data_IF_973598748282
#
_entry.id   IF_973598748282
#
_cell.length_a   1.000
_cell.length_b   1.000
_cell.length_c   1.000
_cell.angle_alpha   90.00
_cell.angle_beta   90.00
_cell.angle_gamma   90.00
#
_symmetry.space_group_name_H-M   'P 1'
#
loop_
_entity.id
_entity.type
_entity.pdbx_description
1 polymer ?
#
# COMPACT_ATOMS: atom_id res chain seq x y z
N UNK A 1 -44.05 -4.55 -45.05
CA UNK A 1 -42.90 -4.39 -44.72
C UNK A 1 -42.62 -2.84 -44.71
N UNK A 2 -41.82 -2.14 -44.02
CA UNK A 2 -41.53 -0.67 -43.68
C UNK A 2 -41.01 -0.81 -42.62
N UNK A 3 -39.51 -0.65 -42.90
CA UNK A 3 -38.28 -0.42 -42.04
C UNK A 3 -38.02 0.55 -41.72
N UNK A 4 -37.97 1.73 -40.75
CA UNK A 4 -37.91 2.92 -40.40
C UNK A 4 -36.58 2.79 -40.20
N UNK A 5 -35.52 3.18 -40.49
CA UNK A 5 -34.52 3.95 -40.51
C UNK A 5 -33.87 5.24 -39.23
N UNK A 6 -33.72 4.44 -37.74
CA UNK A 6 -33.87 5.56 -36.97
C UNK A 6 -32.07 5.68 -36.93
N UNK A 7 -31.94 6.74 -37.45
CA UNK A 7 -30.67 7.47 -36.50
C UNK A 7 -30.05 8.37 -35.80
N UNK A 8 -29.00 7.67 -35.09
CA UNK A 8 -28.89 8.02 -33.95
C UNK A 8 -27.38 9.04 -33.80
N UNK A 9 -27.93 10.37 -33.60
CA UNK A 9 -26.60 11.47 -33.64
C UNK A 9 -26.07 10.97 -32.25
N UNK A 10 -24.59 10.13 -32.21
CA UNK A 10 -23.56 10.37 -31.20
C UNK A 10 -22.98 11.80 -31.08
N UNK A 11 -23.39 12.73 -30.18
CA UNK A 11 -22.57 13.69 -29.91
C UNK A 11 -21.41 13.30 -28.81
N UNK A 12 -20.37 13.79 -29.27
CA UNK A 12 -18.89 13.34 -28.84
C UNK A 12 -18.44 15.11 -27.82
N UNK A 13 -18.46 15.17 -26.57
CA UNK A 13 -17.60 16.32 -26.29
C UNK A 13 -16.46 15.26 -25.97
N UNK A 14 -15.35 16.03 -26.50
CA UNK A 14 -13.62 15.95 -26.20
C UNK A 14 -13.58 17.37 -25.15
N UNK A 15 -13.53 17.09 -23.86
CA UNK A 15 -13.40 17.75 -22.73
C UNK A 15 -11.76 17.19 -22.70
N UNK A 16 -10.36 18.19 -23.27
CA UNK A 16 -9.13 18.32 -22.85
C UNK A 16 -8.86 18.58 -21.73
N UNK A 17 -8.72 17.81 -20.89
CA UNK A 17 -7.84 18.26 -19.38
C UNK A 17 -6.66 18.08 -19.33
N UNK A 18 -5.99 18.86 -19.78
CA UNK A 18 -4.19 19.17 -18.99
C UNK A 18 -4.24 19.06 -17.81
N UNK A 19 -2.97 18.20 -17.33
CA UNK A 19 -2.69 17.80 -15.99
C UNK A 19 -1.17 18.39 -16.13
N UNK A 20 -0.71 19.52 -15.56
CA UNK A 20 0.41 20.12 -15.21
C UNK A 20 1.09 19.32 -14.36
N UNK A 21 2.07 18.37 -14.11
CA UNK A 21 2.53 18.00 -12.84
C UNK A 21 2.99 19.18 -11.67
N UNK A 22 2.36 19.12 -10.87
CA UNK A 22 3.29 19.87 -9.63
C UNK A 22 4.86 19.75 -9.04
N UNK A 23 5.56 20.52 -9.16
CA UNK A 23 6.89 20.84 -8.72
C UNK A 23 6.97 20.99 -7.21
N UNK A 24 7.10 19.82 -6.17
CA UNK A 24 7.31 19.67 -5.27
C UNK A 24 8.71 19.76 -4.86
N UNK A 25 9.72 20.24 -4.37
CA UNK A 25 10.87 21.09 -3.63
C UNK A 25 11.15 22.56 -3.28
N UNK A 26 11.14 22.43 -1.92
CA UNK A 26 12.23 21.40 -0.88
C UNK A 26 12.00 22.56 0.34
N UNK A 27 11.73 22.12 1.94
CA UNK A 27 11.40 22.33 2.92
C UNK A 27 12.57 21.93 3.48
N UNK A 28 14.10 22.64 4.08
CA UNK A 28 15.12 22.16 4.71
C UNK A 28 15.47 23.79 5.42
N UNK A 29 14.86 23.06 6.99
CA UNK A 29 15.45 24.51 7.96
C UNK A 29 15.42 23.23 8.79
N UNK A 30 16.90 23.11 9.03
CA UNK A 30 17.43 22.24 10.44
C UNK A 30 17.16 22.93 11.68
N UNK A 31 16.49 22.80 12.68
CA UNK A 31 16.31 23.48 13.99
C UNK A 31 17.56 22.45 15.04
N UNK A 32 18.96 22.68 14.94
CA UNK A 32 19.87 22.24 16.24
C UNK A 32 19.27 22.80 16.90
N UNK A 33 19.21 22.04 18.31
CA UNK A 33 19.50 22.61 19.57
C UNK A 33 18.69 22.41 20.56
N UNK A 34 18.38 20.78 21.20
CA UNK A 34 18.16 20.61 22.58
C UNK A 34 18.56 19.09 22.86
N UNK A 35 19.00 18.69 23.58
CA UNK A 35 19.45 17.70 24.00
C UNK A 35 18.51 16.84 24.95
N UNK A 36 16.84 16.54 24.23
CA UNK A 36 15.75 15.71 24.85
C UNK A 36 16.49 14.37 25.05
N UNK A 37 16.52 13.82 26.34
CA UNK A 37 16.49 12.45 25.99
C UNK A 37 15.61 11.64 24.90
N UNK A 38 16.16 11.96 23.73
CA UNK A 38 15.04 10.80 22.61
C UNK A 38 14.33 9.58 23.09
N UNK A 39 13.49 10.02 23.78
CA UNK A 39 12.08 8.68 23.47
C UNK A 39 12.17 8.47 21.88
N UNK A 40 12.89 7.26 21.85
CA UNK A 40 12.55 6.63 20.11
C UNK A 40 10.83 7.15 19.80
N UNK A 41 10.70 7.60 19.06
CA UNK A 41 8.90 8.17 18.67
C UNK A 41 8.45 6.84 18.86
N UNK A 42 7.51 6.76 19.75
CA UNK A 42 6.59 5.85 20.06
C UNK A 42 5.26 5.17 18.78
N UNK A 43 4.97 4.39 18.67
CA UNK A 43 3.72 4.37 17.35
C UNK A 43 2.63 4.45 17.70
N UNK A 44 1.84 5.17 17.50
CA UNK A 44 0.14 4.66 17.70
C UNK A 44 -0.07 3.46 16.86
N UNK A 45 -0.60 2.20 18.36
CA UNK A 45 -1.24 1.00 17.60
C UNK A 45 -2.81 1.63 17.52
N UNK A 46 -3.17 1.53 16.88
CA UNK A 46 -5.07 1.50 16.90
C UNK A 46 -5.65 0.03 16.55
N UNK A 47 -6.33 -0.70 17.69
CA UNK A 47 -6.77 -1.86 17.25
C UNK A 47 -8.47 -1.16 17.07
N UNK A 48 -9.15 -2.18 16.24
CA UNK A 48 -10.16 -2.35 16.04
C UNK A 48 -10.93 -4.02 15.77
N UNK A 49 -11.06 -4.03 17.35
CA UNK A 49 -11.81 -5.33 17.79
C UNK A 49 -13.48 -5.38 17.38
N UNK A 50 -13.53 -6.74 16.49
CA UNK A 50 -15.58 -6.70 16.28
C UNK A 50 -15.31 -7.35 14.66
N UNK A 51 -16.13 -7.27 14.06
CA UNK A 51 -16.82 -7.70 12.77
C UNK A 51 -15.17 -7.24 11.93
N UNK A 52 -14.64 -8.20 11.06
CA UNK A 52 -13.49 -7.82 10.34
C UNK A 52 -14.36 -8.34 8.99
N UNK A 53 -13.55 -7.23 8.03
CA UNK A 53 -14.21 -7.59 6.82
C UNK A 53 -13.01 -9.15 6.40
N UNK A 54 -11.86 -9.62 6.85
CA UNK A 54 -10.99 -10.30 6.94
C UNK A 54 -11.60 -11.67 6.97
N UNK A 55 -12.90 -11.53 7.93
CA UNK A 55 -13.68 -12.50 8.95
C UNK A 55 -14.96 -12.33 8.59
N UNK A 56 -16.36 -12.14 7.75
CA UNK A 56 -17.47 -12.12 7.37
C UNK A 56 -18.29 -13.07 8.14
N UNK A 57 -17.61 -13.97 8.71
CA UNK A 57 -18.74 -15.03 8.80
C UNK A 57 -18.02 -15.01 10.52
N UNK A 58 -17.18 -14.59 11.04
CA UNK A 58 -16.91 -14.85 12.43
C UNK A 58 -17.82 -14.22 13.02
N UNK A 59 -18.06 -15.11 14.51
CA UNK A 59 -19.09 -14.50 15.44
C UNK A 59 -18.95 -13.40 16.53
N UNK A 60 -17.63 -13.15 16.26
CA UNK A 60 -17.41 -11.94 17.29
C UNK A 60 -17.55 -10.81 16.81
N UNK A 61 -18.58 -10.03 17.28
CA UNK A 61 -18.99 -8.64 17.48
C UNK A 61 -19.92 -8.83 16.00
N UNK A 62 -21.58 -10.30 16.49
CA UNK A 62 -21.70 -10.26 15.54
C UNK A 62 -22.87 -9.50 15.44
N UNK A 63 -23.32 -8.53 16.61
CA UNK A 63 -24.30 -7.43 15.96
C UNK A 63 -23.77 -5.81 15.29
N UNK A 64 -22.15 -6.04 15.11
CA UNK A 64 -21.99 -4.87 14.23
C UNK A 64 -20.97 -4.03 15.31
N UNK A 65 -20.98 -4.37 16.39
CA UNK A 65 -20.17 -3.26 17.22
C UNK A 65 -19.23 -3.64 17.35
N UNK A 66 -18.61 -2.67 17.48
CA UNK A 66 -16.96 -2.37 17.26
C UNK A 66 -16.01 -1.86 18.57
N UNK A 67 -14.84 -2.30 19.17
CA UNK A 67 -14.69 -1.78 20.31
C UNK A 67 -13.04 -1.56 19.57
N UNK A 68 -13.06 0.45 19.40
CA UNK A 68 -11.82 0.71 19.18
C UNK A 68 -10.95 1.27 20.09
N UNK A 69 -9.38 0.91 20.12
CA UNK A 69 -8.72 1.12 21.27
C UNK A 69 -7.70 1.56 20.52
N UNK A 70 -6.77 2.47 21.01
CA UNK A 70 -5.36 3.08 20.59
C UNK A 70 -4.11 2.90 21.55
N UNK A 71 -3.57 2.41 21.53
CA UNK A 71 -1.94 1.92 22.21
C UNK A 71 -0.81 2.39 21.87
N UNK A 72 -0.76 3.74 22.22
CA UNK A 72 0.78 3.47 22.11
C UNK A 72 1.77 2.84 22.67
N UNK A 73 2.72 2.61 21.54
CA UNK A 73 3.71 1.31 22.03
C UNK A 73 5.01 1.84 21.31
N UNK A 74 6.13 1.35 22.62
CA UNK A 74 7.47 1.83 22.26
C UNK A 74 7.56 0.30 21.49
N UNK A 75 8.76 0.05 20.59
CA UNK A 75 9.62 -1.23 20.34
C UNK A 75 11.02 -1.57 20.79
N UNK A 76 11.55 -2.34 21.62
CA UNK A 76 13.00 -2.38 21.95
C UNK A 76 13.71 -3.18 20.92
N UNK A 77 15.10 -3.13 20.72
CA UNK A 77 15.94 -3.66 20.60
C UNK A 77 15.88 -5.20 20.85
N UNK A 78 15.10 -5.64 22.34
CA UNK A 78 14.93 -6.79 22.66
C UNK A 78 14.18 -7.63 22.59
N UNK A 79 12.90 -7.02 22.17
CA UNK A 79 11.88 -7.60 21.19
C UNK A 79 10.88 -7.86 22.03
N UNK A 80 10.77 -6.19 22.96
CA UNK A 80 9.77 -6.30 23.55
C UNK A 80 9.00 -5.36 23.02
N UNK A 81 7.40 -4.94 22.98
CA UNK A 81 6.20 -3.94 22.40
C UNK A 81 5.95 -3.32 24.17
N UNK A 82 5.93 -2.27 24.57
CA UNK A 82 5.69 -1.98 25.28
C UNK A 82 4.76 -0.87 25.20
N UNK A 83 3.70 -0.72 25.62
CA UNK A 83 2.65 0.89 25.71
C UNK A 83 3.20 1.57 26.82
N UNK A 84 3.18 2.94 25.96
CA UNK A 84 3.44 3.65 27.02
C UNK A 84 2.80 4.20 28.91
N UNK A 85 1.96 3.63 28.34
CA UNK A 85 0.96 4.13 29.40
C UNK A 85 0.00 2.24 29.70
N UNK A 86 0.20 2.30 31.21
CA UNK A 86 -0.34 0.84 31.59
C UNK A 86 -1.94 1.04 31.83
N UNK A 87 -2.80 1.67 30.78
CA UNK A 87 -4.04 1.43 30.52
C UNK A 87 -4.26 2.05 29.27
N UNK A 88 -5.13 1.45 28.74
CA UNK A 88 -6.31 1.43 27.54
C UNK A 88 -7.40 2.11 28.22
N UNK A 89 -8.20 3.43 27.23
CA UNK A 89 -9.09 4.17 27.56
C UNK A 89 -10.13 3.64 26.25
N UNK A 90 -11.51 3.45 26.35
CA UNK A 90 -12.37 3.60 25.02
C UNK A 90 -13.50 4.01 25.70
N UNK A 91 -14.69 4.59 25.25
CA UNK A 91 -16.08 4.89 25.47
C UNK A 91 -16.94 3.67 24.97
N UNK A 92 -17.81 4.07 25.90
CA UNK A 92 -19.11 2.99 26.13
C UNK A 92 -20.16 3.62 25.83
N UNK A 93 -21.73 3.36 25.96
CA UNK A 93 -22.95 3.56 26.42
C UNK A 93 -22.64 4.18 28.03
N UNK A 94 -21.93 3.41 29.03
CA UNK A 94 -22.09 4.13 30.07
C UNK A 94 -20.93 5.27 30.49
N UNK A 95 -20.06 5.23 29.64
CA UNK A 95 -19.16 6.56 29.70
C UNK A 95 -17.29 6.28 29.20
N UNK A 96 -16.65 6.82 29.72
CA UNK A 96 -15.19 6.30 29.22
C UNK A 96 -14.27 5.24 30.00
N UNK A 97 -14.24 4.00 30.06
CA UNK A 97 -13.71 3.42 30.95
C UNK A 97 -12.33 2.79 30.45
N UNK A 98 -11.67 2.58 31.27
CA UNK A 98 -10.38 2.49 31.64
C UNK A 98 -9.78 1.47 32.00
N UNK A 99 -8.66 0.79 31.17
CA UNK A 99 -8.50 -0.70 32.18
C UNK A 99 -6.97 -1.02 31.48
N UNK A 100 -6.50 -2.00 32.65
CA UNK A 100 -4.84 -2.48 32.18
C UNK A 100 -4.42 -3.09 30.98
N UNK A 101 -3.54 -2.45 30.76
CA UNK A 101 -2.41 -2.93 29.31
C UNK A 101 -1.29 -3.41 29.91
N UNK A 102 -0.90 -4.90 29.40
CA UNK A 102 0.51 -4.86 29.30
C UNK A 102 1.42 -5.23 27.96
N UNK A 103 2.13 -4.60 28.10
CA UNK A 103 3.15 -5.12 26.68
C UNK A 103 3.08 -6.57 26.68
N UNK A 104 4.09 -7.00 25.44
CA UNK A 104 4.36 -8.48 25.28
C UNK A 104 5.80 -8.51 24.50
N UNK A 105 6.01 -9.13 23.44
CA UNK A 105 6.72 -9.76 22.80
C UNK A 105 6.33 -8.87 21.37
N UNK A 106 7.73 -8.77 20.63
CA UNK A 106 7.16 -8.36 18.99
C UNK A 106 8.78 -9.42 18.63
N UNK A 107 8.34 -9.85 17.47
CA UNK A 107 9.47 -10.30 16.16
C UNK A 107 9.20 -10.08 14.75
N UNK A 108 10.39 -9.91 14.14
CA UNK A 108 9.72 -10.08 12.60
C UNK A 108 10.49 -11.29 11.55
N UNK A 109 9.86 -11.82 11.09
CA UNK A 109 9.70 -12.97 10.77
C UNK A 109 10.04 -12.75 9.10
N UNK A 110 10.81 -13.20 7.97
CA UNK A 110 10.87 -13.17 6.85
C UNK A 110 9.69 -14.07 6.37
N UNK A 111 9.04 -13.13 5.29
CA UNK A 111 8.24 -14.19 4.48
C UNK A 111 8.28 -15.10 3.41
N UNK A 112 8.60 -16.40 4.12
CA UNK A 112 9.80 -17.62 3.32
C UNK A 112 9.27 -18.51 2.00
N UNK A 113 8.12 -17.29 1.28
CA UNK A 113 7.72 -17.12 -0.02
C UNK A 113 9.03 -16.52 -0.93
N UNK A 114 9.88 -17.10 -1.48
CA UNK A 114 11.23 -16.68 -2.20
C UNK A 114 10.73 -15.27 -3.39
N UNK A 115 9.30 -15.45 -4.11
CA UNK A 115 9.01 -14.41 -4.80
C UNK A 115 8.63 -13.01 -4.22
N UNK A 116 8.20 -12.88 -2.60
CA UNK A 116 7.64 -11.95 -1.99
C UNK A 116 8.50 -12.09 -0.52
N UNK A 117 9.85 -12.18 -0.85
CA UNK A 117 11.08 -12.31 -0.03
C UNK A 117 11.31 -10.85 0.63
N UNK A 118 9.95 -9.51 0.38
CA UNK A 118 10.54 -7.90 0.08
C UNK A 118 9.79 -7.75 1.18
N UNK A 119 8.78 -8.13 1.33
CA UNK A 119 7.93 -7.52 2.37
C UNK A 119 8.09 -9.23 4.04
N UNK A 120 8.09 -8.01 5.24
CA UNK A 120 8.31 -9.03 6.77
C UNK A 120 7.33 -8.37 7.47
N UNK A 121 6.95 -10.26 8.40
CA UNK A 121 5.95 -10.27 8.90
C UNK A 121 6.04 -9.50 9.84
N UNK A 122 5.31 -8.61 10.73
CA UNK A 122 5.31 -8.76 12.37
C UNK A 122 4.77 -8.93 12.85
N UNK A 123 4.83 -9.70 13.94
CA UNK A 123 3.81 -10.45 15.11
C UNK A 123 4.46 -9.73 16.26
N UNK A 124 3.32 -9.07 16.79
CA UNK A 124 3.56 -8.29 18.33
C UNK A 124 2.04 -9.16 19.03
N UNK A 125 2.49 -9.01 20.64
CA UNK A 125 1.68 -9.17 21.18
C UNK A 125 1.55 -8.47 22.47
N UNK A 126 0.18 -8.22 22.52
CA UNK A 126 -0.22 -7.04 24.06
C UNK A 126 -1.48 -8.81 24.90
N UNK A 127 -1.03 -8.47 26.42
CA UNK A 127 -2.06 -8.46 27.36
C UNK A 127 -3.13 -7.70 27.90
N UNK A 128 -4.28 -7.94 28.18
CA UNK A 128 -5.39 -7.61 28.63
C UNK A 128 -5.11 -8.55 30.13
N UNK A 129 -5.07 -7.49 31.42
CA UNK A 129 -5.09 -8.54 32.76
C UNK A 129 -6.98 -8.80 32.79
N UNK A 130 -7.68 -7.63 32.86
CA UNK A 130 -9.07 -7.41 32.18
C UNK A 130 -9.92 -7.71 31.70
N UNK A 131 -11.26 -7.87 31.77
CA UNK A 131 -12.06 -8.24 30.29
C UNK A 131 -12.44 -6.61 29.67
N UNK A 132 -12.41 -6.30 28.62
CA UNK A 132 -12.69 -5.34 27.70
C UNK A 132 -13.66 -6.32 27.16
N UNK A 133 -14.83 -4.94 27.61
CA UNK A 133 -16.56 -5.55 26.86
C UNK A 133 -16.92 -3.90 26.19
N UNK A 134 -17.49 -3.96 24.98
CA UNK A 134 -18.15 -2.88 24.35
C UNK A 134 -19.35 -3.58 23.66
N UNK A 135 -20.78 -3.68 23.86
CA UNK A 135 -21.67 -4.64 23.25
C UNK A 135 -21.64 -5.93 23.18
N UNK A 136 -21.52 -6.45 22.19
CA UNK A 136 -21.09 -7.92 22.11
C UNK A 136 -19.58 -8.57 21.63
N UNK A 137 -19.26 -7.73 21.46
CA UNK A 137 -17.20 -7.22 21.42
C UNK A 137 -16.90 -7.46 22.85
N UNK A 138 -16.45 -8.94 23.40
CA UNK A 138 -15.80 -9.36 24.51
C UNK A 138 -14.85 -9.70 24.29
N UNK A 139 -13.57 -9.29 25.32
CA UNK A 139 -12.20 -9.49 25.41
C UNK A 139 -11.98 -9.84 26.31
N UNK A 140 -11.87 -11.33 26.67
CA UNK A 140 -11.99 -12.51 28.48
C UNK A 140 -10.03 -11.46 28.78
N UNK A 141 -10.64 -11.26 30.29
CA UNK A 141 -9.45 -11.15 31.25
C UNK A 141 -8.25 -12.33 31.08
N UNK A 142 -7.14 -11.92 31.10
CA UNK A 142 -5.87 -12.11 30.90
C UNK A 142 -5.53 -13.10 29.45
N UNK A 143 -6.34 -12.13 28.54
CA UNK A 143 -6.22 -12.66 27.00
C UNK A 143 -5.07 -11.94 26.71
N UNK A 144 -4.43 -12.74 25.81
CA UNK A 144 -2.90 -11.77 24.99
C UNK A 144 -3.30 -12.42 23.51
N UNK A 145 -3.51 -10.93 23.08
CA UNK A 145 -3.64 -10.54 21.66
C UNK A 145 -2.78 -10.63 21.23
N UNK A 146 -2.69 -11.19 20.17
CA UNK A 146 -1.52 -11.33 19.06
C UNK A 146 -1.77 -10.41 17.61
N UNK A 147 -1.05 -9.65 17.24
CA UNK A 147 -0.52 -8.28 16.34
C UNK A 147 0.05 -9.28 15.08
N UNK A 148 -0.22 -9.36 13.86
CA UNK A 148 -0.03 -9.72 12.70
C UNK A 148 -0.06 -8.84 11.42
N UNK A 149 0.93 -7.96 11.13
CA UNK A 149 1.47 -7.07 9.84
C UNK A 149 2.22 -7.23 9.25
N UNK A 150 2.28 -6.29 7.92
CA UNK A 150 3.52 -6.16 6.94
C UNK A 150 4.41 -5.42 7.97
N UNK A 151 5.67 -5.23 7.69
CA UNK A 151 6.49 -4.14 7.24
C UNK A 151 7.41 -4.32 6.35
N UNK A 152 7.88 -2.64 5.83
CA UNK A 152 8.36 -2.38 4.83
C UNK A 152 9.48 -1.50 5.09
N UNK A 153 10.49 -1.99 4.50
CA UNK A 153 11.99 -0.69 5.16
C UNK A 153 11.76 0.55 3.81
N UNK A 154 12.49 1.80 4.02
CA UNK A 154 12.41 2.45 3.05
C UNK A 154 13.37 2.10 1.65
N UNK A 155 14.22 1.34 2.11
CA UNK A 155 15.19 1.14 1.27
C UNK A 155 14.02 -0.50 0.27
N UNK A 156 13.46 -1.13 0.91
CA UNK A 156 13.07 -2.23 0.10
C UNK A 156 11.74 -1.57 -0.84
N UNK A 157 10.98 -0.84 -0.50
CA UNK A 157 10.08 -0.36 -0.94
C UNK A 157 10.61 0.63 -2.14
N UNK A 158 12.14 1.70 -2.15
CA UNK A 158 12.79 2.17 -3.13
C UNK A 158 12.84 1.03 -4.47
N UNK A 159 13.53 -0.29 -3.88
CA UNK A 159 13.65 -1.48 -5.02
C UNK A 159 13.02 -1.81 -5.62
N UNK A 160 11.48 -1.84 -4.94
CA UNK A 160 10.16 -2.12 -5.50
C UNK A 160 9.97 -1.20 -6.56
N UNK A 161 9.88 0.36 -6.61
CA UNK A 161 9.91 1.19 -7.07
C UNK A 161 10.81 1.31 -8.58
N UNK A 162 11.78 1.03 -8.20
CA UNK A 162 13.02 0.81 -9.21
C UNK A 162 12.93 -0.01 -10.51
N UNK A 163 11.95 -1.31 -9.66
CA UNK A 163 12.08 -2.79 -10.49
C UNK A 163 10.68 -2.48 -11.44
N UNK A 164 9.76 -1.56 -10.60
CA UNK A 164 8.67 -1.32 -11.41
C UNK A 164 8.75 -0.12 -12.50
N UNK A 165 9.25 1.02 -12.31
CA UNK A 165 10.23 1.93 -13.30
C UNK A 165 10.94 1.15 -14.61
N UNK A 166 11.75 0.37 -14.29
CA UNK A 166 12.34 -0.64 -15.03
C UNK A 166 12.03 -1.39 -15.91
N UNK A 167 10.75 -2.04 -15.35
CA UNK A 167 9.61 -2.98 -16.14
C UNK A 167 8.83 -1.85 -17.27
N UNK A 168 8.34 -0.54 -16.82
CA UNK A 168 7.99 0.56 -17.37
C UNK A 168 8.44 0.60 -18.77
N UNK A 169 9.76 1.37 -18.71
CA UNK A 169 10.66 1.62 -19.51
C UNK A 169 10.89 0.70 -20.56
N UNK A 170 11.08 -0.49 -20.29
CA UNK A 170 10.99 -1.48 -21.15
C UNK A 170 10.15 -2.14 -21.85
N UNK A 171 8.93 -1.92 -21.34
CA UNK A 171 7.34 -2.05 -22.08
C UNK A 171 7.20 -0.67 -23.28
N UNK A 172 7.79 -0.13 -22.73
CA UNK A 172 7.51 1.42 -22.80
C UNK A 172 8.50 1.42 -24.69
N UNK A 173 10.08 1.31 -24.52
CA UNK A 173 10.59 0.57 -25.48
C UNK A 173 10.42 -0.54 -26.27
N UNK A 174 9.91 -1.36 -25.80
CA UNK A 174 9.36 -2.17 -26.88
C UNK A 174 7.85 -1.82 -27.82
N UNK A 175 7.25 -1.04 -26.68
CA UNK A 175 6.03 -0.33 -28.19
C UNK A 175 6.88 1.09 -28.87
N UNK A 176 7.78 1.38 -28.42
CA UNK A 176 7.93 2.58 -29.66
C UNK A 176 8.77 1.52 -31.08
N UNK A 177 9.49 0.63 -30.32
CA UNK A 177 10.05 -0.32 -31.86
C UNK A 177 8.91 -0.76 -32.67
N UNK A 178 7.79 -1.45 -31.49
CA UNK A 178 6.32 -1.81 -32.21
C UNK A 178 6.01 -0.55 -33.23
N UNK A 179 5.83 0.63 -32.69
CA UNK A 179 5.43 1.64 -33.03
C UNK A 179 6.19 2.25 -34.82
N UNK A 180 7.38 2.29 -35.01
CA UNK A 180 8.36 2.42 -35.35
C UNK A 180 8.09 2.11 -36.69
N UNK A 181 7.92 0.43 -36.88
CA UNK A 181 7.21 -0.31 -38.03
C UNK A 181 6.07 -0.05 -38.72
N UNK A 182 4.83 0.24 -37.64
CA UNK A 182 3.58 1.14 -37.79
C UNK A 182 4.12 2.14 -38.66
N UNK A 183 4.61 3.03 -38.11
CA UNK A 183 5.07 4.35 -38.92
C UNK A 183 5.67 4.62 -40.13
N UNK A 184 6.71 3.52 -39.88
CA UNK A 184 7.30 3.15 -41.48
C UNK A 184 6.24 2.54 -42.88
N UNK A 185 5.61 1.51 -42.03
CA UNK A 185 4.54 0.87 -42.72
C UNK A 185 3.34 1.61 -43.32
N UNK A 186 3.04 2.71 -42.28
CA UNK A 186 1.75 3.17 -42.68
C UNK A 186 2.11 4.39 -42.78
N UNK A 187 3.11 4.94 -43.33
CA UNK A 187 3.61 6.29 -43.53
C UNK A 187 3.05 7.17 -44.81
N UNK A 188 3.21 8.31 -44.90
CA UNK A 188 2.62 8.90 -46.00
C UNK A 188 3.42 8.23 -47.01
N UNK A 189 2.52 8.20 -48.88
CA UNK A 189 3.46 7.55 -49.82
C UNK A 189 4.62 8.98 -50.13
N UNK A 190 5.56 8.36 -50.80
CA UNK A 190 7.17 8.94 -51.50
C UNK A 190 6.81 8.91 -52.40
N UNK A 191 6.91 9.92 -53.48
CA UNK A 191 6.97 10.47 -54.82
C UNK A 191 8.50 9.48 -55.38
N UNK A 192 8.67 8.42 -56.00
CA UNK A 192 9.49 7.62 -56.42
C UNK A 192 9.58 8.20 -58.17
N UNK A 193 11.01 8.97 -57.61
CA UNK A 193 11.19 9.24 -59.40
C UNK A 193 11.43 8.61 -59.90
N UNK A 194 11.93 7.26 -60.10
CA UNK A 194 12.59 6.23 -61.08
C UNK A 194 11.31 5.47 -61.75
N UNK A 195 10.04 5.30 -60.70
CA UNK A 195 9.00 4.85 -61.31
C UNK A 195 7.44 5.75 -61.82
N UNK A 196 8.27 6.91 -61.57
CA UNK A 196 6.97 8.09 -61.76
C UNK A 196 5.18 7.49 -61.07
N UNK A 197 5.76 7.21 -59.67
CA UNK A 197 4.72 6.95 -59.00
C UNK A 197 5.04 7.46 -57.46
N UNK A 198 3.76 7.52 -56.71
CA UNK A 198 3.57 7.66 -55.40
C UNK A 198 3.11 6.21 -54.84
N UNK A 199 4.46 5.65 -54.46
CA UNK A 199 4.99 4.28 -53.78
C UNK A 199 4.84 4.55 -52.43
N UNK A 200 3.57 3.61 -51.46
CA UNK A 200 4.25 3.32 -50.24
C UNK A 200 5.66 2.77 -49.68
N UNK A 201 6.42 3.07 -48.42
CA UNK A 201 7.80 2.84 -48.23
C UNK A 201 7.30 0.99 -48.28
N UNK A 202 8.04 0.01 -49.07
CA UNK A 202 7.70 -1.42 -49.30
C UNK A 202 8.74 -1.57 -47.87
N UNK A 203 8.40 -1.44 -46.76
CA UNK A 203 8.26 -2.51 -45.28
C UNK A 203 8.72 -3.80 -45.63
N UNK A 204 9.76 -4.90 -46.58
CA UNK A 204 9.94 -6.13 -46.47
C UNK A 204 10.39 -6.51 -45.04
N UNK A 205 8.93 -6.11 -43.54
CA UNK A 205 9.54 -6.66 -42.56
C UNK A 205 8.66 -8.32 -42.55
N UNK A 206 9.60 -9.23 -42.39
CA UNK A 206 8.74 -10.39 -42.42
C UNK A 206 7.49 -10.59 -41.56
N UNK A 207 6.69 -11.34 -41.46
CA UNK A 207 5.42 -11.44 -40.80
C UNK A 207 5.75 -11.84 -39.45
N UNK A 208 6.92 -12.95 -39.14
CA UNK A 208 7.65 -13.26 -37.73
C UNK A 208 8.80 -12.21 -37.12
N UNK A 209 8.83 -11.01 -37.81
CA UNK A 209 9.41 -10.13 -37.34
C UNK A 209 8.49 -9.26 -36.20
N UNK A 210 7.39 -9.00 -37.27
CA UNK A 210 6.01 -8.45 -36.57
C UNK A 210 5.57 -9.43 -35.25
N UNK A 211 5.39 -10.62 -35.65
CA UNK A 211 5.14 -11.32 -34.43
C UNK A 211 5.96 -11.62 -32.94
N UNK A 212 6.96 -11.63 -33.30
CA UNK A 212 7.80 -11.33 -32.61
C UNK A 212 7.99 -10.00 -31.48
N UNK A 213 8.34 -8.52 -32.52
CA UNK A 213 7.68 -7.11 -31.42
C UNK A 213 6.38 -7.80 -30.59
N UNK A 214 5.37 -8.12 -31.32
CA UNK A 214 4.03 -8.19 -30.49
C UNK A 214 4.23 -9.06 -29.49
N UNK A 215 4.90 -10.35 -29.63
CA UNK A 215 5.02 -11.18 -28.07
C UNK A 215 6.04 -10.13 -27.20
N UNK A 216 6.45 -9.49 -27.67
CA UNK A 216 7.84 -8.98 -26.75
C UNK A 216 6.99 -8.16 -25.82
N UNK A 217 6.11 -6.92 -26.46
CA UNK A 217 5.25 -5.95 -26.07
C UNK A 217 4.51 -6.56 -24.98
N UNK A 218 4.06 -7.99 -25.42
CA UNK A 218 3.18 -8.64 -24.71
C UNK A 218 4.04 -9.15 -23.23
N UNK A 219 4.72 -9.60 -23.18
CA UNK A 219 5.67 -10.22 -22.27
C UNK A 219 5.96 -9.06 -21.24
N UNK A 220 6.63 -7.75 -21.74
CA UNK A 220 7.11 -6.76 -21.10
C UNK A 220 5.58 -6.47 -20.30
N UNK A 221 4.50 -6.23 -20.74
CA UNK A 221 3.46 -5.78 -20.48
C UNK A 221 2.79 -6.82 -19.15
N UNK A 222 3.18 -7.92 -18.91
CA UNK A 222 2.86 -9.29 -18.33
C UNK A 222 4.06 -8.69 -17.11
N UNK A 223 5.37 -8.74 -17.24
CA UNK A 223 6.36 -8.69 -16.27
C UNK A 223 6.07 -7.10 -15.86
N UNK A 224 5.01 -6.11 -15.81
CA UNK A 224 5.00 -4.43 -15.85
C UNK A 224 3.33 -5.18 -14.92
N UNK A 225 2.93 -5.87 -15.23
CA UNK A 225 1.45 -5.95 -14.14
C UNK A 225 2.24 -6.79 -13.29
N UNK A 226 3.29 -7.51 -13.27
CA UNK A 226 3.71 -8.53 -12.25
C UNK A 226 3.94 -7.93 -10.74
N UNK A 227 4.91 -6.77 -11.41
CA UNK A 227 5.82 -5.95 -10.77
C UNK A 227 4.98 -4.55 -9.59
N UNK A 228 3.80 -4.10 -10.79
CA UNK A 228 2.99 -2.97 -10.20
C UNK A 228 1.92 -4.14 -9.22
N UNK A 229 1.73 -4.62 -9.47
CA UNK A 229 0.86 -6.35 -8.39
C UNK A 229 2.05 -6.42 -7.06
N UNK A 230 3.23 -7.06 -6.91
CA UNK A 230 4.12 -6.92 -5.87
C UNK A 230 4.26 -5.64 -4.71
N UNK A 231 3.87 -4.39 -5.55
CA UNK A 231 4.23 -2.94 -5.09
C UNK A 231 2.58 -3.02 -4.15
N UNK A 232 3.21 -2.61 -2.96
CA UNK A 232 2.17 -1.97 -1.85
C UNK A 232 1.93 -0.78 -2.80
N UNK A 233 0.22 -0.39 -2.46
CA UNK A 233 0.06 0.99 -2.90
C UNK A 233 0.29 2.30 -1.68
N UNK A 234 0.14 3.44 -2.04
CA UNK A 234 0.69 4.29 -0.88
C UNK A 234 -0.45 4.02 -0.04
N UNK A 235 -1.75 3.90 -0.19
CA UNK A 235 -2.93 3.74 0.68
C UNK A 235 -2.72 2.48 1.10
N UNK A 236 -2.01 1.50 1.03
CA UNK A 236 -1.89 -0.17 1.79
C UNK A 236 -1.15 0.24 2.93
N UNK A 237 0.02 1.29 3.00
CA UNK A 237 1.07 1.64 3.31
C UNK A 237 0.60 3.19 5.15
N UNK A 238 1.30 2.66 6.00
CA UNK A 238 1.36 4.42 6.98
C UNK A 238 1.59 5.22 6.56
N UNK A 239 0.54 6.25 6.57
CA UNK A 239 0.98 7.95 6.13
C UNK A 239 2.74 8.26 6.45
N UNK A 240 2.72 7.59 7.80
CA UNK A 240 4.00 8.48 8.08
C UNK A 240 4.99 7.02 8.16
N UNK A 241 6.44 7.31 7.72
CA UNK A 241 7.82 6.48 7.95
C UNK A 241 8.13 6.73 9.68
N UNK A 242 8.62 5.29 10.61
CA UNK A 242 9.06 5.82 11.71
C UNK A 242 10.53 5.33 11.57
N UNK A 243 11.39 5.24 12.69
CA UNK A 243 12.31 4.23 13.48
C UNK A 243 11.31 3.27 13.92
N UNK A 244 12.23 1.93 13.40
CA UNK A 244 11.95 0.79 14.21
C UNK A 244 13.46 -0.24 14.29
N UNK A 245 13.08 -0.79 16.19
CA UNK A 245 14.37 -1.46 15.94
C UNK A 245 14.66 -2.48 15.01
N UNK A 246 15.82 -2.69 15.07
CA UNK A 246 16.18 -3.48 13.93
C UNK A 246 16.72 -3.45 12.29
N UNK A 247 16.29 -2.13 12.34
CA UNK A 247 16.60 -1.47 10.70
C UNK A 247 16.98 -0.16 10.37
N UNK A 248 18.21 0.27 10.11
CA UNK A 248 18.61 1.47 10.03
C UNK A 248 18.08 2.34 9.41
N UNK A 249 17.35 2.15 8.25
CA UNK A 249 16.33 2.95 7.41
C UNK A 249 14.63 3.02 8.32
N UNK A 250 14.07 4.31 7.90
CA UNK A 250 12.91 4.23 8.49
C UNK A 250 11.89 3.21 7.64
N UNK A 251 11.06 3.12 8.83
CA UNK A 251 9.84 1.69 8.17
C UNK A 251 8.11 2.02 7.92
N UNK A 252 7.81 1.54 7.04
CA UNK A 252 6.11 1.43 7.24
C UNK A 252 5.74 0.48 7.37
N UNK A 253 4.70 0.67 8.22
CA UNK A 253 3.89 -0.35 8.30
C UNK A 253 2.13 -0.35 7.57
N UNK A 254 2.12 -1.91 7.28
CA UNK A 254 0.90 -2.23 6.05
C UNK A 254 -0.05 -1.44 7.26
N UNK A 255 -1.00 -0.43 5.90
CA UNK A 255 -2.36 0.02 6.73
C UNK A 255 -3.35 -1.32 7.68
N UNK A 256 -3.24 -2.36 7.24
CA UNK A 256 -4.56 -3.50 7.63
C UNK A 256 -3.84 -4.37 8.25
N UNK A 257 -3.28 -4.69 9.78
CA UNK A 257 -2.88 -6.15 10.21
C UNK A 257 -3.89 -6.79 10.52
N UNK A 258 -3.76 -8.00 11.36
CA UNK A 258 -4.79 -8.79 11.88
C UNK A 258 -5.07 -8.81 13.44
N UNK A 259 -6.08 -9.17 14.01
CA UNK A 259 -6.07 -9.43 15.34
C UNK A 259 -6.38 -10.64 15.84
N UNK A 260 -5.75 -11.52 16.52
CA UNK A 260 -5.95 -12.89 16.71
C UNK A 260 -5.63 -13.20 18.29
N UNK A 261 -6.92 -13.60 18.78
CA UNK A 261 -6.91 -14.56 20.09
C UNK A 261 -7.38 -15.82 20.02
N UNK A 262 -6.41 -16.75 20.45
CA UNK A 262 -6.46 -18.19 20.19
C UNK A 262 -7.13 -18.64 18.75
N UNK A 263 -6.11 -18.25 18.51
CA UNK A 263 -5.54 -18.41 16.69
C UNK A 263 -7.39 -17.57 15.84
N UNK A 264 -8.40 -17.60 16.63
CA UNK A 264 -9.28 -16.56 15.74
C UNK A 264 -9.16 -15.06 15.77
N UNK A 265 -10.00 -14.72 14.62
CA UNK A 265 -9.55 -13.67 13.78
C UNK A 265 -10.26 -12.84 14.21
N UNK A 266 -10.06 -11.90 15.27
CA UNK A 266 -11.20 -11.39 16.07
C UNK A 266 -11.37 -9.41 16.09
N UNK A 267 -10.29 -8.81 14.67
CA UNK A 267 -10.52 -7.61 14.62
C UNK A 267 -9.18 -7.29 13.35
N UNK A 268 -8.87 -6.46 13.34
CA UNK A 268 -7.66 -5.52 12.71
C UNK A 268 -7.24 -4.31 13.21
N UNK A 269 -5.72 -4.01 12.85
CA UNK A 269 -5.05 -3.61 13.71
C UNK A 269 -4.13 -2.49 12.27
N UNK A 270 -3.88 -1.31 12.85
CA UNK A 270 -3.14 -0.46 12.17
C UNK A 270 -1.89 0.41 13.02
N UNK A 271 -0.85 0.47 12.13
CA UNK A 271 0.15 1.60 13.58
C UNK A 271 0.49 2.66 12.82
N UNK A 272 0.71 4.24 13.11
CA UNK A 272 1.24 5.33 12.44
C UNK A 272 2.51 5.60 13.83
N UNK A 273 3.77 6.00 13.13
CA UNK A 273 4.31 6.64 14.08
C UNK A 273 3.83 8.19 15.00
N UNK A 274 4.28 8.32 16.33
CA UNK A 274 4.01 9.42 17.02
C UNK A 274 4.86 10.52 16.88
N UNK A 275 4.52 11.20 15.89
CA UNK A 275 5.23 12.71 15.21
C UNK A 275 4.68 13.75 16.20
N UNK A 276 5.57 14.33 16.94
CA UNK A 276 4.92 15.63 17.80
C UNK A 276 4.70 16.79 16.38
N UNK A 277 5.03 16.41 15.66
CA UNK A 277 4.84 17.49 14.09
C UNK A 277 3.48 17.99 14.10
N UNK A 278 2.70 19.37 14.39
CA UNK A 278 1.73 19.79 15.11
C UNK A 278 0.78 19.40 13.71
N UNK A 279 -0.50 19.12 13.94
CA UNK A 279 -1.61 18.59 12.76
C UNK A 279 -1.98 19.96 11.86
N UNK A 280 -0.96 19.80 11.51
CA UNK A 280 -1.03 21.00 9.97
C UNK A 280 -2.34 19.89 9.56
N UNK A 281 -3.16 20.52 9.57
CA UNK A 281 -4.51 20.48 8.88
C UNK A 281 -4.53 20.21 7.19
N UNK A 282 -3.87 18.86 7.24
CA UNK A 282 -4.22 18.85 5.66
C UNK A 282 -5.44 18.67 5.19
N UNK A 283 -5.92 19.64 4.54
CA UNK A 283 -7.18 20.16 4.17
C UNK A 283 -7.53 19.01 2.95
N UNK A 284 -8.53 18.64 2.81
CA UNK A 284 -9.49 17.70 2.05
C UNK A 284 -8.80 18.65 0.66
N UNK A 285 -8.41 17.65 -0.24
CA UNK A 285 -8.38 17.95 -1.48
C UNK A 285 -8.91 16.47 -2.54
#
# INVERSE_FOLDING_TARGET
MKYLILLLSLQLHLSTAFVVPAVERGATAEISGLATTTFDPAWRVALNFGKSTINPFGDFGASGARLPVVIPCEFTDSGLAMPRYDTVSYTDITGGIVKPVQGGSWKISNNGKKSDAMSQNLQMTLTFPEELRKGDVIIPAQSTVSLEGLVYSQEVLKKLDEAFSNARSDEWKAEETLEEVYKERDGPKKWNPKTQAWERPTMDVPLTDLFQKHWTVFSKKQETRRRNAARPRSSDLSKQSGPFPGYEDRVYFGQQGIIRIDNNVVGTWSAEPMNDVPATYFGTR
#
